data_IF_094006775582
#
_entry.id   IF_094006775582
#
_cell.length_a   1.000
_cell.length_b   1.000
_cell.length_c   1.000
_cell.angle_alpha   90.00
_cell.angle_beta   90.00
_cell.angle_gamma   90.00
#
_symmetry.space_group_name_H-M   'P 1'
#
loop_
_entity.id
_entity.type
_entity.pdbx_description
1 polymer ?
#
# COMPACT_ATOMS: atom_id res chain seq x y z
N UNK A 1 -8.54 12.97 15.17
CA UNK A 1 -8.19 11.24 15.40
C UNK A 1 -6.97 11.06 15.07
N UNK A 2 -6.04 10.83 16.13
CA UNK A 2 -4.52 10.60 15.83
C UNK A 2 -4.97 8.84 14.83
N UNK A 3 -4.11 8.51 13.26
CA UNK A 3 -4.39 7.60 12.29
C UNK A 3 -3.89 6.32 13.35
N UNK A 4 -5.12 5.22 13.28
CA UNK A 4 -4.17 3.72 13.83
C UNK A 4 -2.95 3.35 13.96
N UNK A 5 -2.19 3.58 12.96
CA UNK A 5 -0.73 3.19 12.60
C UNK A 5 0.14 4.00 13.33
N UNK A 6 -0.07 4.95 14.08
CA UNK A 6 0.91 5.97 14.96
C UNK A 6 0.96 5.39 16.27
N UNK A 7 0.29 4.28 16.57
CA UNK A 7 0.76 3.70 17.91
C UNK A 7 1.14 2.28 18.22
N UNK A 8 0.95 1.52 16.96
CA UNK A 8 1.73 -0.22 17.05
C UNK A 8 2.89 -0.06 16.55
N UNK A 9 3.74 0.80 15.84
CA UNK A 9 4.91 0.62 15.11
C UNK A 9 4.89 -0.59 14.07
N UNK A 10 3.94 -0.89 13.33
CA UNK A 10 3.97 -2.03 12.61
C UNK A 10 3.04 -1.39 11.36
N UNK A 11 3.59 -1.92 10.15
CA UNK A 11 2.71 -1.67 8.86
C UNK A 11 1.24 -2.33 9.07
N UNK A 12 -0.15 -1.68 8.93
CA UNK A 12 -0.96 -1.96 9.07
C UNK A 12 -2.09 -1.20 7.78
N UNK A 13 -2.83 -1.59 7.69
CA UNK A 13 -4.34 -1.28 6.31
C UNK A 13 -3.64 -1.82 4.85
N UNK A 14 -3.76 -1.56 4.13
CA UNK A 14 -3.99 -1.80 2.79
C UNK A 14 -2.07 -2.23 2.12
N UNK A 15 -1.03 -1.48 2.73
CA UNK A 15 0.12 -1.82 2.51
C UNK A 15 1.15 -2.89 3.56
N UNK A 16 0.36 -2.82 4.74
CA UNK A 16 0.58 -4.15 5.43
C UNK A 16 -0.34 -5.33 5.21
N UNK A 17 -1.35 -5.21 4.79
CA UNK A 17 -1.98 -6.41 3.93
C UNK A 17 -1.64 -6.78 2.83
N UNK A 18 -0.92 -6.11 2.05
CA UNK A 18 0.08 -6.24 0.69
C UNK A 18 1.59 -7.01 0.90
N UNK A 19 1.95 -7.14 2.59
CA UNK A 19 3.37 -7.57 2.91
C UNK A 19 2.48 -9.36 3.24
N UNK A 20 1.59 -9.21 3.94
CA UNK A 20 1.02 -10.56 4.44
C UNK A 20 0.81 -11.41 3.26
N UNK A 21 0.17 -10.79 2.52
CA UNK A 21 -0.73 -11.66 1.02
C UNK A 21 0.21 -12.30 0.48
N UNK A 22 1.44 -11.92 0.70
CA UNK A 22 2.86 -12.86 -0.03
C UNK A 22 3.22 -14.06 0.33
N UNK A 23 2.77 -14.83 1.56
CA UNK A 23 3.11 -15.91 2.16
C UNK A 23 1.82 -16.36 3.56
N UNK A 24 1.32 -18.02 2.62
CA UNK A 24 1.92 -19.03 2.17
C UNK A 24 1.06 -18.20 0.20
N UNK A 25 1.47 -19.26 -0.65
CA UNK A 25 1.00 -19.34 -1.73
C UNK A 25 -0.73 -18.82 -2.03
N UNK A 26 -1.02 -17.52 -2.57
CA UNK A 26 -2.26 -17.49 -2.46
C UNK A 26 -3.10 -17.42 -3.71
N UNK A 27 -2.77 -18.78 -3.96
CA UNK A 27 -3.33 -19.28 -5.64
C UNK A 27 -5.17 -19.20 -6.32
N UNK A 28 -5.81 -18.42 -5.39
CA UNK A 28 -7.31 -18.49 -4.99
C UNK A 28 -7.92 -17.34 -5.19
N UNK A 29 -8.74 -17.22 -4.90
CA UNK A 29 -9.79 -15.58 -4.25
C UNK A 29 -10.13 -16.22 -3.43
N UNK A 30 -10.64 -17.45 -3.03
CA UNK A 30 -10.65 -18.23 -1.52
C UNK A 30 -10.10 -17.70 -0.22
N UNK A 31 -8.45 -18.74 -0.66
CA UNK A 31 -7.20 -18.45 0.15
C UNK A 31 -6.91 -17.05 0.69
N UNK A 32 -7.12 -15.73 -0.58
CA UNK A 32 -6.84 -14.68 -0.31
C UNK A 32 -7.86 -13.88 0.42
N UNK A 33 -8.72 -13.98 0.46
CA UNK A 33 -10.16 -13.91 1.39
C UNK A 33 -9.98 -14.20 3.21
N UNK A 34 -9.52 -15.61 3.05
CA UNK A 34 -9.32 -16.01 4.24
C UNK A 34 -8.25 -15.35 4.95
N UNK A 35 -6.52 -14.83 4.00
CA UNK A 35 -5.60 -14.17 4.66
C UNK A 35 -6.24 -12.43 4.56
N UNK A 36 -7.53 -12.40 4.33
CA UNK A 36 -7.75 -10.98 4.50
C UNK A 36 -8.68 -10.69 5.56
N UNK A 37 -9.38 -11.68 5.87
CA UNK A 37 -9.97 -12.27 7.33
C UNK A 37 -8.76 -12.49 8.49
N UNK A 38 -7.68 -13.10 8.49
CA UNK A 38 -6.77 -13.76 9.60
C UNK A 38 -5.99 -12.06 9.58
N UNK A 39 -5.59 -11.54 8.93
CA UNK A 39 -5.01 -10.16 8.66
C UNK A 39 -5.84 -8.77 9.35
N UNK A 40 -6.82 -9.22 8.96
CA UNK A 40 -7.90 -7.83 9.89
C UNK A 40 -8.60 -7.85 10.77
N UNK A 41 -7.94 -9.63 11.65
CA UNK A 41 -8.76 -9.62 12.67
C UNK A 41 -7.05 -9.73 14.16
N UNK A 42 -6.28 -9.11 13.27
CA UNK A 42 -4.91 -9.06 13.86
C UNK A 42 -5.08 -7.59 15.17
N UNK A 43 -3.96 -7.57 16.10
CA UNK A 43 -3.60 -6.64 16.85
C UNK A 43 -5.23 -6.36 17.45
N UNK A 44 -5.97 -7.30 18.01
CA UNK A 44 -7.41 -7.13 18.46
C UNK A 44 -8.45 -5.85 17.10
N UNK A 45 -8.33 -6.27 16.28
CA UNK A 45 -9.32 -5.82 15.38
C UNK A 45 -8.61 -4.17 14.82
N UNK A 46 -7.66 -3.77 15.19
CA UNK A 46 -7.24 -2.21 15.16
C UNK A 46 -6.60 -2.80 13.47
N UNK A 47 -6.56 -3.78 13.01
CA UNK A 47 -6.00 -3.58 11.89
C UNK A 47 -7.37 -3.39 10.19
N UNK A 48 -8.27 -3.88 10.71
CA UNK A 48 -9.50 -3.87 10.07
C UNK A 48 -10.01 -2.25 10.26
N UNK A 49 -9.78 -1.48 11.12
CA UNK A 49 -10.04 0.18 10.61
C UNK A 49 -9.10 0.39 9.94
N UNK A 50 -7.95 0.50 9.86
CA UNK A 50 -6.80 1.03 8.82
C UNK A 50 -7.17 0.35 8.02
N UNK A 51 -7.01 -0.76 7.80
CA UNK A 51 -7.47 -1.09 6.23
C UNK A 51 -8.75 -1.25 5.76
N UNK A 52 -10.27 -1.14 6.53
CA UNK A 52 -11.53 -0.24 5.46
C UNK A 52 -11.20 1.24 5.37
N UNK A 53 -10.49 2.11 6.09
CA UNK A 53 -10.02 3.40 5.88
C UNK A 53 -9.53 3.67 4.51
N UNK A 54 -8.29 2.97 4.32
CA UNK A 54 -6.77 2.88 3.02
C UNK A 54 -8.57 2.43 2.17
N UNK A 55 -9.38 1.40 2.04
CA UNK A 55 -10.27 0.57 0.98
C UNK A 55 -11.19 1.51 0.51
N UNK A 56 -11.79 1.98 1.29
CA UNK A 56 -12.58 2.99 1.21
C UNK A 56 -12.38 4.24 0.45
N UNK A 57 -11.06 4.89 0.98
CA UNK A 57 -10.52 6.32 0.61
C UNK A 57 -10.30 5.83 -1.31
N UNK A 58 -9.89 4.66 -1.74
CA UNK A 58 -9.48 4.40 -2.80
C UNK A 58 -11.11 4.54 -3.53
N UNK A 59 -11.72 3.35 -2.84
CA UNK A 59 -13.06 3.42 -3.39
C UNK A 59 -13.78 4.57 -3.61
N UNK A 60 -13.72 5.59 -2.77
CA UNK A 60 -14.07 6.41 -2.95
C UNK A 60 -13.43 8.02 -4.14
N UNK A 61 -12.36 7.50 -4.44
CA UNK A 61 -11.41 8.32 -5.30
C UNK A 61 -11.91 8.27 -6.85
N UNK A 62 -11.28 9.41 -7.99
CA UNK A 62 -11.44 8.72 -9.14
C UNK A 62 -10.52 7.45 -9.61
N UNK A 63 -9.60 6.99 -8.91
CA UNK A 63 -9.15 6.03 -9.70
C UNK A 63 -9.79 5.00 -10.02
N UNK A 64 -9.01 4.19 -11.59
CA UNK A 64 -9.81 3.52 -12.17
C UNK A 64 -9.57 1.86 -11.56
N UNK A 65 -10.21 1.49 -12.10
CA UNK A 65 -10.08 0.23 -11.51
C UNK A 65 -9.17 -0.59 -11.84
N UNK A 66 -8.15 -0.08 -12.96
CA UNK A 66 -6.89 -0.51 -13.41
C UNK A 66 -5.62 -0.15 -12.80
N UNK A 67 -6.11 1.36 -12.48
CA UNK A 67 -5.18 2.04 -11.42
C UNK A 67 -5.02 1.25 -10.24
N UNK A 68 -6.03 0.46 -9.50
CA UNK A 68 -6.02 0.39 -8.35
C UNK A 68 -5.59 -1.49 -8.61
N UNK A 69 -5.43 -1.64 -9.47
CA UNK A 69 -5.03 -3.21 -10.29
C UNK A 69 -3.78 -3.15 -10.22
N UNK A 70 -3.38 -1.84 -11.01
CA UNK A 70 -1.76 -1.90 -10.97
C UNK A 70 -1.02 -1.72 -9.40
N UNK A 71 -1.66 -0.90 -8.44
CA UNK A 71 -1.19 -0.82 -7.03
C UNK A 71 -1.20 -1.38 -6.85
N UNK A 72 -2.17 -2.83 -6.63
CA UNK A 72 -1.94 -4.23 -5.58
C UNK A 72 -1.09 -4.91 -6.35
N UNK A 73 -0.89 -5.24 -7.95
CA UNK A 73 -0.18 -6.10 -8.21
C UNK A 73 1.40 -5.50 -7.86
N UNK A 74 1.65 -4.65 -7.73
CA UNK A 74 2.89 -3.56 -7.85
C UNK A 74 3.41 -3.85 -6.46
N UNK A 75 2.27 -3.38 -5.59
CA UNK A 75 2.73 -3.82 -4.02
C UNK A 75 2.70 -5.52 -3.76
N UNK A 76 2.16 -6.21 -4.35
CA UNK A 76 2.49 -7.73 -3.90
C UNK A 76 3.19 -8.50 -5.07
N UNK A 77 4.11 -7.88 -5.73
CA UNK A 77 5.20 -8.36 -6.64
C UNK A 77 4.17 -9.40 -7.64
N UNK A 78 2.98 -9.01 -7.85
CA UNK A 78 1.90 -10.43 -8.82
C UNK A 78 1.63 -11.80 -7.82
N UNK A 79 2.29 -11.85 -6.72
CA UNK A 79 2.31 -13.00 -5.56
C UNK A 79 0.98 -13.52 -5.47
N UNK A 80 0.04 -11.89 -5.19
CA UNK A 80 -1.14 -12.38 -5.51
C UNK A 80 -2.09 -12.00 -6.38
N UNK A 81 -2.16 -12.52 -8.22
CA UNK A 81 -2.53 -12.48 -9.14
C UNK A 81 -4.15 -11.62 -9.46
N UNK A 82 -4.24 -10.64 -9.50
CA UNK A 82 -5.40 -10.19 -10.04
C UNK A 82 -6.34 -10.69 -10.97
N UNK A 83 -5.46 -10.21 -12.05
CA UNK A 83 -5.31 -10.29 -13.72
C UNK A 83 -5.88 -12.22 -14.07
N UNK A 84 -4.79 -12.82 -13.18
CA UNK A 84 -4.44 -14.28 -13.78
C UNK A 84 -6.34 -14.70 -12.81
N UNK A 85 -6.79 -14.44 -11.70
CA UNK A 85 -7.80 -14.71 -10.85
C UNK A 85 -9.02 -14.11 -11.70
N UNK A 86 -9.24 -13.14 -12.50
CA UNK A 86 -9.84 -12.32 -13.64
C UNK A 86 -10.94 -11.93 -12.38
N UNK A 87 -10.24 -11.12 -11.31
CA UNK A 87 -10.87 -10.24 -10.22
C UNK A 87 -10.55 -8.74 -10.47
N UNK A 88 -11.90 -7.98 -11.06
CA UNK A 88 -11.36 -6.73 -11.29
C UNK A 88 -10.90 -5.87 -9.96
N UNK A 89 -9.90 -5.13 -10.21
CA UNK A 89 -9.29 -4.12 -8.53
C UNK A 89 -10.49 -3.83 -7.85
N UNK A 90 -10.70 -2.69 -8.30
CA UNK A 90 -12.01 -1.85 -7.64
C UNK A 90 -12.73 -2.97 -6.44
N UNK A 91 -13.86 -4.05 -7.65
CA UNK A 91 -14.28 -5.18 -6.86
C UNK A 91 -13.09 -6.25 -5.86
N UNK A 92 -12.20 -6.24 -5.73
CA UNK A 92 -11.18 -6.82 -4.78
C UNK A 92 -11.32 -5.83 -3.71
N UNK A 93 -11.10 -4.49 -3.72
CA UNK A 93 -10.41 -3.40 -2.77
C UNK A 93 -12.29 -3.80 -1.85
N UNK A 94 -13.66 -3.89 -2.79
CA UNK A 94 -14.64 -3.74 -1.93
C UNK A 94 -14.80 -4.95 -0.91
N UNK A 95 -14.63 -6.16 -1.40
CA UNK A 95 -14.23 -7.19 -0.75
C UNK A 95 -13.29 -6.98 0.55
N UNK A 96 -12.47 -6.32 0.83
CA UNK A 96 -11.30 -6.18 1.92
C UNK A 96 -12.32 -5.46 2.48
N UNK A 97 -13.43 -4.18 2.22
CA UNK A 97 -13.69 -3.50 3.06
C UNK A 97 -15.06 -3.99 3.39
N UNK A 98 -15.88 -4.61 2.81
CA UNK A 98 -16.92 -6.10 3.32
C UNK A 98 -16.31 -6.40 4.92
N UNK A 99 -14.86 -7.44 4.23
CA UNK A 99 -14.64 -8.32 5.26
C UNK A 99 -14.58 -7.46 6.36
N UNK A 100 -13.28 -6.18 6.52
CA UNK A 100 -13.14 -5.13 7.34
C UNK A 100 -14.44 -4.65 8.42
N UNK A 101 -15.41 -4.51 8.12
CA UNK A 101 -16.60 -4.06 8.05
C UNK A 101 -17.04 -4.89 9.00
N UNK A 102 -17.53 -6.02 8.38
CA UNK A 102 -17.92 -7.32 9.19
C UNK A 102 -17.01 -7.27 10.39
N UNK A 103 -15.63 -7.46 10.78
CA UNK A 103 -14.90 -7.55 11.66
C UNK A 103 -14.99 -6.34 12.82
N UNK A 104 -15.26 -4.99 12.52
CA UNK A 104 -15.26 -3.72 13.13
C UNK A 104 -16.87 -4.77 14.13
N UNK A 105 -18.07 -4.56 12.92
CA UNK A 105 -18.98 -4.49 13.46
C UNK A 105 -19.29 -6.04 14.29
N UNK A 106 -18.16 -6.77 14.90
CA UNK A 106 -18.67 -8.10 15.38
C UNK A 106 -18.15 -7.39 16.97
N UNK A 107 -17.06 -6.55 17.10
CA UNK A 107 -17.04 -5.72 18.47
C UNK A 107 -17.74 -4.58 18.92
N UNK A 108 -18.34 -3.71 18.01
CA UNK A 108 -19.55 -2.66 18.22
C UNK A 108 -20.39 -3.10 16.60
N UNK A 109 -21.60 -3.39 16.96
CA UNK A 109 -22.83 -3.56 16.25
C UNK A 109 -22.84 -2.16 15.29
N UNK A 110 -23.09 -1.46 16.51
CA UNK A 110 -23.29 0.24 16.32
C UNK A 110 -22.28 1.10 15.03
N UNK A 111 -21.02 0.79 15.53
CA UNK A 111 -19.61 1.27 14.41
C UNK A 111 -20.28 2.05 13.32
N UNK A 112 -20.31 2.84 12.63
CA UNK A 112 -20.24 3.83 11.19
C UNK A 112 -18.97 3.86 11.19
N UNK A 113 -18.49 3.09 9.86
CA UNK A 113 -17.21 3.39 9.44
C UNK A 113 -17.45 5.18 9.19
N UNK A 114 -16.42 6.09 9.49
CA UNK A 114 -15.77 7.23 9.51
C UNK A 114 -15.72 7.70 7.70
N UNK A 115 -16.40 8.80 7.48
CA UNK A 115 -15.80 9.17 6.19
C UNK A 115 -14.07 9.48 6.30
N UNK A 116 -13.65 8.94 5.22
CA UNK A 116 -12.08 8.98 5.01
C UNK A 116 -11.81 10.65 5.11
N UNK A 117 -11.24 11.73 5.39
CA UNK A 117 -10.82 12.93 5.64
C UNK A 117 -9.57 13.34 5.88
N UNK A 118 -8.98 13.14 4.67
CA UNK A 118 -7.69 13.53 4.62
C UNK A 118 -7.43 15.07 4.83
N UNK A 119 -6.91 15.64 5.42
CA UNK A 119 -6.79 17.08 5.06
C UNK A 119 -5.08 16.86 4.87
N UNK A 120 -5.26 17.49 3.50
CA UNK A 120 -4.36 17.33 2.39
C UNK A 120 -3.18 18.83 3.02
N UNK A 121 -1.98 18.23 3.27
CA UNK A 121 -0.93 18.88 3.29
C UNK A 121 -0.44 19.13 1.64
N UNK A 122 -0.38 20.14 0.99
CA UNK A 122 -0.11 20.02 -0.12
C UNK A 122 1.67 19.93 -0.29
N UNK A 123 2.41 20.28 0.63
CA UNK A 123 3.73 20.15 0.95
C UNK A 123 4.21 18.78 0.84
N UNK A 124 3.61 18.42 1.94
CA UNK A 124 3.70 16.80 1.78
C UNK A 124 3.56 16.00 0.49
N UNK A 125 2.00 16.56 -0.04
CA UNK A 125 1.87 15.97 -1.34
C UNK A 125 2.94 15.77 -2.40
N UNK A 126 3.22 16.95 -2.52
CA UNK A 126 4.43 17.25 -3.42
C UNK A 126 6.10 16.91 -3.12
N UNK A 127 6.18 16.77 -1.82
CA UNK A 127 7.58 15.69 -1.16
C UNK A 127 7.80 14.52 -1.61
N UNK A 128 5.99 14.03 -1.12
CA UNK A 128 6.17 11.86 -1.67
C UNK A 128 6.24 11.88 -3.48
N UNK A 129 5.55 13.34 -3.98
CA UNK A 129 5.09 12.88 -5.25
C UNK A 129 6.79 13.33 -6.28
N UNK A 130 7.77 14.39 -5.42
CA UNK A 130 8.62 14.23 -6.27
C UNK A 130 9.93 13.24 -5.94
N UNK A 131 9.27 12.62 -5.05
CA UNK A 131 10.15 11.29 -4.12
C UNK A 131 10.09 10.26 -5.80
N UNK A 132 8.21 9.66 -5.79
CA UNK A 132 7.86 8.78 -7.00
C UNK A 132 8.37 9.27 -8.46
N UNK A 133 8.73 10.77 -8.56
CA UNK A 133 9.38 10.79 -9.74
C UNK A 133 10.91 10.71 -10.29
N UNK A 134 11.56 10.98 -9.28
CA UNK A 134 12.95 10.91 -8.74
C UNK A 134 13.18 9.41 -8.89
N UNK A 135 12.80 8.45 -8.39
CA UNK A 135 12.80 6.79 -8.45
C UNK A 135 12.58 5.97 -9.71
N UNK A 136 11.30 7.11 -10.43
CA UNK A 136 10.65 6.38 -11.24
C UNK A 136 11.04 5.70 -12.44
N UNK A 137 12.17 6.45 -12.88
CA UNK A 137 12.99 5.41 -14.29
C UNK A 137 13.58 4.41 -13.85
N UNK A 138 14.12 4.05 -12.28
CA UNK A 138 14.45 2.83 -12.08
C UNK A 138 13.22 1.93 -11.39
N UNK A 139 11.85 2.63 -11.12
CA UNK A 139 11.13 1.55 -10.85
C UNK A 139 10.06 1.10 -12.40
N UNK A 140 10.26 2.19 -13.12
CA UNK A 140 9.24 0.93 -14.25
C UNK A 140 10.63 0.30 -15.09
N UNK A 141 11.50 0.76 -15.23
CA UNK A 141 12.84 -0.16 -15.70
C UNK A 141 12.94 -1.28 -14.58
N UNK A 142 12.07 -1.80 -13.47
CA UNK A 142 12.44 -3.23 -12.46
C UNK A 142 11.18 -3.33 -12.93
N UNK A 143 10.05 -2.92 -13.25
CA UNK A 143 8.42 -3.57 -13.51
C UNK A 143 8.33 -3.94 -14.87
N UNK A 144 8.52 -2.80 -15.85
CA UNK A 144 8.28 -2.98 -16.75
C UNK A 144 9.15 -4.17 -17.57
N UNK A 145 10.43 -4.46 -17.44
CA UNK A 145 10.94 -5.17 -18.16
C UNK A 145 11.15 -6.49 -17.12
N UNK A 146 10.21 -6.84 -15.80
CA UNK A 146 10.59 -8.06 -15.23
C UNK A 146 10.24 -8.76 -15.84
N UNK A 147 11.39 -10.53 -15.65
CA UNK A 147 11.42 -11.51 -16.60
C UNK A 147 9.66 -12.33 -16.70
N UNK A 148 9.86 -12.29 -14.77
CA UNK A 148 8.05 -13.12 -14.55
C UNK A 148 7.11 -12.06 -14.33
N UNK A 149 7.35 -11.05 -14.29
CA UNK A 149 6.12 -10.23 -13.36
C UNK A 149 6.45 -8.66 -14.78
N UNK A 150 5.98 -8.57 -15.25
CA UNK A 150 5.94 -7.27 -16.42
C UNK A 150 4.84 -6.50 -15.84
N UNK A 151 5.18 -5.44 -15.67
CA UNK A 151 3.81 -4.62 -15.25
C UNK A 151 4.22 -2.56 -15.41
N UNK A 152 3.28 -1.95 -16.85
CA UNK A 152 3.67 -0.94 -16.80
C UNK A 152 2.70 0.22 -15.88
N UNK A 153 2.81 1.15 -15.81
CA UNK A 153 2.55 2.36 -15.66
C UNK A 153 1.75 2.44 -13.80
N UNK A 154 2.99 2.06 -13.30
CA UNK A 154 3.58 1.62 -12.10
C UNK A 154 3.57 3.14 -11.00
N UNK A 155 4.00 4.30 -11.94
CA UNK A 155 4.45 5.46 -11.42
C UNK A 155 3.43 6.45 -11.75
N UNK A 156 2.75 6.49 -12.59
CA UNK A 156 1.51 7.19 -13.23
C UNK A 156 0.42 6.87 -11.86
N UNK A 157 -0.35 5.46 -11.56
CA UNK A 157 -0.59 5.18 -10.43
C UNK A 157 -0.89 5.35 -9.30
N UNK A 158 0.62 5.39 -8.83
CA UNK A 158 1.38 6.14 -7.48
C UNK A 158 0.85 6.89 -7.72
N UNK A 159 1.66 8.23 -8.13
CA UNK A 159 0.97 10.03 -8.48
C UNK A 159 -0.25 9.91 -8.26
N UNK A 160 -1.32 9.01 -8.60
CA UNK A 160 -2.56 9.43 -8.84
C UNK A 160 -3.13 8.86 -7.37
N UNK A 161 -2.71 7.67 -6.49
CA UNK A 161 -2.64 7.36 -5.09
C UNK A 161 -2.27 8.33 -4.15
N UNK A 162 -1.01 9.20 -4.63
CA UNK A 162 -0.79 10.41 -3.57
C UNK A 162 -1.76 11.65 -3.42
N UNK A 163 -2.38 11.88 -4.75
CA UNK A 163 -3.74 12.71 -4.56
C UNK A 163 -4.68 12.38 -4.30
N UNK A 164 -4.91 10.94 -3.89
CA UNK A 164 -6.15 10.76 -3.20
C UNK A 164 -5.76 10.43 -1.64
N UNK A 165 -4.80 9.71 -1.56
CA UNK A 165 -3.91 9.82 0.39
C UNK A 165 -3.07 9.81 -0.05
N UNK A 166 -1.76 10.78 0.48
CA UNK A 166 -0.46 11.14 0.34
C UNK A 166 0.37 10.22 1.32
N UNK A 167 -0.46 9.75 2.57
CA UNK A 167 0.36 8.47 3.47
C UNK A 167 0.10 7.35 2.41
N UNK A 168 -1.06 6.94 2.23
CA UNK A 168 -1.29 5.42 1.74
C UNK A 168 -0.56 5.46 -0.06
N UNK A 169 -0.51 6.28 -0.42
CA UNK A 169 0.48 7.00 -1.41
C UNK A 169 2.36 6.18 -1.52
N UNK A 170 2.08 7.11 -0.58
CA UNK A 170 4.04 6.86 0.21
C UNK A 170 4.20 5.31 0.68
N UNK A 171 3.40 5.24 1.60
CA UNK A 171 3.13 3.33 1.82
C UNK A 171 2.82 2.27 0.71
N UNK A 172 2.70 2.66 -0.61
CA UNK A 172 2.38 2.14 -1.68
C UNK A 172 3.75 1.82 -2.51
N UNK A 173 3.90 2.90 -2.95
CA UNK A 173 5.57 3.32 -3.26
C UNK A 173 6.70 2.35 -2.58
N UNK A 174 6.82 2.07 -1.44
CA UNK A 174 7.70 1.62 -0.35
C UNK A 174 7.57 0.20 -1.04
N UNK A 175 6.42 -0.36 -0.85
CA UNK A 175 5.65 -1.53 -1.37
C UNK A 175 6.41 -2.01 -2.68
N UNK A 176 6.57 -1.13 -3.58
CA UNK A 176 6.81 -1.53 -5.03
C UNK A 176 8.20 -1.15 -5.07
N UNK A 177 8.91 -0.11 -4.41
CA UNK A 177 10.42 -0.16 -4.63
C UNK A 177 11.14 -1.60 -3.73
N UNK A 178 10.49 -1.82 -2.77
CA UNK A 178 10.96 -3.35 -1.94
C UNK A 178 10.27 -4.67 -2.74
N UNK A 179 9.60 -4.58 -3.34
CA UNK A 179 8.55 -5.64 -4.04
C UNK A 179 9.47 -5.74 -5.57
N UNK A 180 10.56 -5.13 -5.99
CA UNK A 180 10.57 -5.12 -7.30
C UNK A 180 12.02 -4.60 -6.60
N UNK A 181 13.06 -4.50 -5.59
CA UNK A 181 13.96 -4.67 -5.88
C UNK A 181 15.17 -3.76 -6.06
N UNK A 182 14.25 -2.61 -6.04
CA UNK A 182 14.57 -1.29 -6.76
C UNK A 182 15.96 -0.74 -5.88
N UNK A 183 17.08 -0.68 -6.88
CA UNK A 183 18.25 0.31 -6.17
C UNK A 183 17.85 1.81 -5.66
N UNK A 184 18.30 1.74 -4.51
CA UNK A 184 18.13 3.06 -3.94
C UNK A 184 19.50 3.67 -3.20
N UNK A 185 19.82 4.88 -3.03
CA UNK A 185 20.84 5.25 -2.52
C UNK A 185 20.68 5.23 -1.56
N UNK A 186 21.85 5.54 -0.13
CA UNK A 186 21.64 5.72 1.52
C UNK A 186 20.77 7.38 1.66
N UNK A 187 21.43 8.44 0.59
CA UNK A 187 20.60 9.50 0.77
C UNK A 187 18.81 9.59 0.47
N UNK A 188 18.48 8.69 0.03
CA UNK A 188 17.20 8.77 -0.53
C UNK A 188 16.78 7.61 0.68
N UNK A 189 17.33 6.42 0.89
CA UNK A 189 16.47 5.92 2.22
C UNK A 189 15.87 6.57 3.32
N UNK A 190 17.48 7.79 3.51
CA UNK A 190 17.33 8.56 4.55
C UNK A 190 16.43 9.75 4.70
N UNK A 191 15.99 10.01 3.02
CA UNK A 191 14.53 10.73 2.62
C UNK A 191 13.38 10.13 2.77
N UNK A 192 13.53 8.80 2.85
CA UNK A 192 12.26 7.73 2.97
C UNK A 192 12.08 7.82 4.83
N UNK A 193 12.94 7.71 5.30
CA UNK A 193 12.56 7.75 6.75
C UNK A 193 12.36 8.86 7.09
N UNK A 194 12.99 10.54 6.48
CA UNK A 194 12.46 11.92 7.02
C UNK A 194 10.86 11.91 6.48
N UNK A 195 10.35 11.25 5.66
CA UNK A 195 9.22 11.54 4.81
C UNK A 195 8.50 11.12 5.87
N UNK A 196 8.90 9.52 6.28
CA UNK A 196 7.80 8.80 7.31
C UNK A 196 7.81 9.24 8.65
N UNK A 197 8.74 9.66 9.19
CA UNK A 197 8.69 10.41 10.60
C UNK A 197 7.62 11.92 10.20
N UNK A 198 7.79 12.31 9.33
CA UNK A 198 6.69 14.04 8.78
C UNK A 198 4.85 13.06 8.50
N UNK A 199 4.79 12.33 8.11
CA UNK A 199 3.92 11.54 8.00
C UNK A 199 3.00 10.81 9.25
N UNK A 200 4.11 11.01 10.40
CA UNK A 200 3.86 9.99 11.53
C UNK A 200 4.31 8.87 11.76
N UNK A 201 4.10 7.90 10.53
CA UNK A 201 4.46 6.69 10.30
C UNK A 201 6.05 5.94 11.08
N UNK A 202 5.62 5.02 12.04
CA UNK A 202 7.11 4.27 12.45
C UNK A 202 7.95 3.83 11.23
N UNK A 203 8.98 3.68 12.14
CA UNK A 203 10.47 3.52 11.01
C UNK A 203 10.12 1.62 10.80
N UNK A 204 9.35 1.07 11.41
CA UNK A 204 9.20 -0.45 11.03
C UNK A 204 8.26 -0.38 9.67
N UNK A 205 7.50 0.61 9.71
CA UNK A 205 6.75 0.87 8.40
C UNK A 205 6.85 1.12 6.65
N UNK A 206 8.35 1.79 7.38
CA UNK A 206 9.10 2.61 5.97
C UNK A 206 10.35 1.36 5.68
N UNK A 207 11.16 0.94 6.57
CA UNK A 207 11.93 -0.03 6.25
C UNK A 207 11.39 -1.70 7.80
N UNK A 208 11.31 -2.29 6.70
CA UNK A 208 10.91 -3.97 7.25
C UNK A 208 12.16 -4.60 6.75
N UNK A 209 13.67 -3.95 6.07
CA UNK A 209 14.45 -5.05 6.32
C UNK A 209 14.68 -5.03 4.67
N UNK A 210 13.90 -4.77 3.90
CA UNK A 210 13.93 -5.21 1.99
C UNK A 210 14.49 -4.10 1.08
N UNK A 211 14.83 -2.70 1.96
CA UNK A 211 15.48 -2.24 0.62
C UNK A 211 16.77 -3.17 0.32
N UNK A 212 16.70 -2.37 -0.87
CA UNK A 212 18.03 -2.91 -2.09
C UNK A 212 18.62 -1.21 -1.63
N UNK A 213 19.27 -0.88 -0.42
CA UNK A 213 20.45 0.19 -0.46
C UNK A 213 22.05 -0.10 -1.14
N UNK A 214 22.11 0.95 -1.80
CA UNK A 214 23.82 0.51 -2.52
C UNK A 214 24.46 2.20 -2.25
N UNK A 215 25.66 1.86 -1.24
CA UNK A 215 26.24 3.03 -0.94
C UNK A 215 26.71 4.12 -1.82
N UNK A 216 27.24 3.38 -3.32
CA UNK A 216 28.00 3.86 -4.19
C UNK A 216 26.74 4.93 -5.41
N UNK A 217 25.53 4.38 -4.87
CA UNK A 217 24.49 4.76 -5.80
C UNK A 217 24.36 6.43 -5.22
N UNK A 218 23.96 7.40 -6.87
CA UNK A 218 23.92 8.50 -6.83
C UNK A 218 21.99 9.28 -7.50
N UNK A 219 21.83 10.05 -6.46
CA UNK A 219 20.04 10.10 -7.19
C UNK A 219 20.52 10.80 -8.01
#
# INVERSE_FOLDING_TARGET
MAQPHRHLGVDIGLSGLIKWIRYPLVNSETVGLDVVASVADRFDGAFAQQLLQDCLVLLDSPLSSRDVEILWLAGTFREFDLEHLRIDGRVWLRRIADISTDRIRRDDPAVMPAPAASVVDEAMREAVRAEIRSVGPALEQATAHHPYSPLDGVVPALEQAVDVDTDLGFRLLLRAVKGYFVPISEARYERYLALGDELGLGEDVVDDGDFNVWPDLVD
#
